data_IF_260870046807
#
_entry.id   IF_260870046807
#
_cell.length_a   1.000
_cell.length_b   1.000
_cell.length_c   1.000
_cell.angle_alpha   90.00
_cell.angle_beta   90.00
_cell.angle_gamma   90.00
#
_symmetry.space_group_name_H-M   'P 1'
#
loop_
_entity.id
_entity.type
_entity.pdbx_description
1 polymer ?
#
# COMPACT_ATOMS: atom_id res chain seq x y z
N UNK A 1 -0.99 -16.34 1.50
CA UNK A 1 -0.35 -15.40 0.44
C UNK A 1 -0.01 -14.80 0.95
N UNK A 2 1.19 -14.23 1.35
CA UNK A 2 1.87 -13.12 1.76
C UNK A 2 2.19 -11.70 1.04
N UNK A 3 1.83 -10.94 1.63
CA UNK A 3 1.43 -9.39 0.42
C UNK A 3 2.39 -8.45 1.35
N UNK A 4 3.35 -7.67 0.83
CA UNK A 4 4.28 -6.33 1.09
C UNK A 4 3.16 -5.33 0.50
N UNK A 5 2.85 -4.45 1.45
CA UNK A 5 2.70 -3.22 1.53
C UNK A 5 2.83 -1.76 1.86
N UNK A 6 3.90 -1.07 0.88
CA UNK A 6 4.74 0.22 0.58
C UNK A 6 3.88 1.28 0.04
N UNK A 7 4.14 2.49 0.76
CA UNK A 7 3.85 3.71 -0.08
C UNK A 7 4.46 5.03 0.26
N UNK A 8 4.87 5.91 -0.48
CA UNK A 8 5.07 7.40 -0.18
C UNK A 8 6.72 7.60 0.44
N UNK A 9 7.34 6.79 -0.73
CA UNK A 9 8.81 6.39 -1.11
C UNK A 9 9.09 7.95 -1.39
N UNK A 10 8.48 8.50 -1.87
CA UNK A 10 9.74 10.01 -2.41
C UNK A 10 10.71 10.11 -2.94
N UNK A 11 11.13 8.75 -3.62
CA UNK A 11 12.59 8.52 -4.63
C UNK A 11 13.74 7.94 -3.10
N UNK A 12 13.39 7.38 -2.18
CA UNK A 12 13.99 6.98 -0.84
C UNK A 12 14.25 5.35 -1.22
N UNK A 13 15.14 5.04 -2.37
CA UNK A 13 15.47 3.49 -2.38
C UNK A 13 16.03 2.81 -1.16
N UNK A 14 16.88 3.69 -0.02
CA UNK A 14 17.18 2.92 1.12
C UNK A 14 15.86 2.55 1.84
N UNK A 15 14.39 2.98 1.82
CA UNK A 15 13.59 2.89 2.56
C UNK A 15 13.20 1.69 2.29
N UNK A 16 13.04 1.61 0.61
CA UNK A 16 12.58 -0.04 -0.13
C UNK A 16 13.21 -0.97 0.09
N UNK A 17 14.51 -1.03 0.07
CA UNK A 17 15.90 -1.32 0.39
C UNK A 17 15.53 -2.46 1.82
N UNK A 18 15.45 -1.46 2.60
CA UNK A 18 14.88 -2.04 4.18
C UNK A 18 14.13 -2.72 4.20
N UNK A 19 12.67 -1.95 3.33
CA UNK A 19 11.27 -2.82 3.68
C UNK A 19 11.78 -4.46 2.97
N UNK A 20 12.27 -4.61 1.61
CA UNK A 20 12.59 -6.14 1.09
C UNK A 20 13.30 -6.53 2.30
N UNK A 21 14.65 -6.35 2.63
CA UNK A 21 15.32 -6.74 3.55
C UNK A 21 14.64 -7.68 4.96
N UNK A 22 13.42 -6.87 5.50
CA UNK A 22 12.73 -6.76 6.31
C UNK A 22 11.77 -8.13 6.40
N UNK A 23 10.84 -7.72 5.25
CA UNK A 23 10.03 -8.63 4.91
C UNK A 23 10.29 -9.61 3.76
N UNK A 24 10.85 -10.63 3.97
CA UNK A 24 11.57 -11.93 3.09
C UNK A 24 10.55 -12.76 2.74
N UNK A 25 10.36 -13.37 1.70
CA UNK A 25 9.15 -14.63 1.63
C UNK A 25 7.89 -13.46 0.92
N UNK A 26 8.04 -12.78 0.52
CA UNK A 26 6.67 -12.38 -0.01
C UNK A 26 6.14 -12.55 -1.38
N UNK A 27 4.75 -13.21 -1.60
CA UNK A 27 4.04 -13.77 -2.99
C UNK A 27 4.04 -12.31 -3.86
N UNK A 28 4.03 -11.01 -3.49
CA UNK A 28 3.82 -9.90 -4.20
C UNK A 28 3.68 -8.72 -3.16
N UNK A 29 4.13 -8.01 -3.85
CA UNK A 29 4.59 -6.00 -3.01
C UNK A 29 3.37 -5.34 -3.92
N UNK A 30 2.90 -3.91 -3.00
CA UNK A 30 1.80 -3.62 -3.71
C UNK A 30 2.36 -2.16 -3.30
N UNK A 31 2.46 -1.31 -3.93
CA UNK A 31 2.62 0.08 -3.73
C UNK A 31 1.59 1.11 -3.64
N UNK A 32 1.57 1.84 -2.68
CA UNK A 32 0.24 2.64 -2.75
C UNK A 32 0.68 3.67 -3.88
N UNK A 33 2.04 4.36 -3.94
CA UNK A 33 2.16 5.69 -4.75
C UNK A 33 3.26 6.72 -4.31
N UNK A 34 2.98 8.04 -4.80
CA UNK A 34 4.02 9.05 -4.34
C UNK A 34 5.15 8.52 -4.70
N UNK A 35 5.68 8.20 -5.87
CA UNK A 35 6.45 8.24 -6.59
C UNK A 35 6.92 6.72 -8.04
N UNK A 36 5.99 6.57 -9.08
CA UNK A 36 5.85 5.62 -9.64
C UNK A 36 7.22 4.76 -9.64
N UNK A 37 8.18 5.49 -10.41
CA UNK A 37 9.36 4.92 -10.78
C UNK A 37 9.91 3.99 -9.65
N UNK A 38 9.91 4.23 -7.94
CA UNK A 38 9.96 3.29 -6.67
C UNK A 38 9.64 2.06 -7.12
N UNK A 39 8.22 2.26 -7.50
CA UNK A 39 7.55 0.70 -7.91
C UNK A 39 8.25 -0.43 -9.00
N UNK A 40 9.38 0.22 -9.35
CA UNK A 40 9.59 -0.07 -10.94
C UNK A 40 11.33 -0.56 -10.11
N UNK A 41 12.03 0.00 -9.18
CA UNK A 41 12.80 -0.02 -8.23
C UNK A 41 12.49 -1.30 -7.96
N UNK A 42 11.85 -1.26 -7.03
CA UNK A 42 10.87 -2.18 -5.98
C UNK A 42 10.71 -3.77 -6.87
N UNK A 43 10.35 -3.48 -7.91
CA UNK A 43 10.33 -4.64 -9.20
C UNK A 43 11.49 -5.14 -9.56
N UNK A 44 12.81 -4.88 -9.48
CA UNK A 44 13.79 -5.08 -10.07
C UNK A 44 14.90 -5.47 -8.61
N UNK A 45 14.71 -5.48 -7.43
CA UNK A 45 14.90 -6.32 -6.07
C UNK A 45 14.21 -7.04 -5.72
N UNK A 46 13.16 -7.30 -6.36
CA UNK A 46 11.79 -8.55 -5.94
C UNK A 46 11.74 -9.87 -7.28
N UNK A 47 11.68 -10.97 -7.39
CA UNK A 47 11.45 -11.78 -8.02
C UNK A 47 9.73 -12.22 -8.61
N UNK A 48 8.72 -11.08 -7.65
CA UNK A 48 7.87 -11.82 -7.37
C UNK A 48 6.66 -10.50 -8.16
N UNK A 49 5.58 -10.25 -8.53
CA UNK A 49 5.01 -9.19 -9.41
C UNK A 49 4.64 -8.48 -8.33
N UNK A 50 5.04 -6.52 -8.51
CA UNK A 50 4.60 -5.76 -7.71
C UNK A 50 3.71 -4.95 -8.80
N UNK A 51 2.91 -4.73 -7.66
CA UNK A 51 1.81 -3.42 -8.49
C UNK A 51 1.86 -2.24 -7.79
N UNK A 52 1.83 -0.88 -8.57
CA UNK A 52 1.61 0.45 -8.36
C UNK A 52 0.68 0.69 -8.64
N UNK A 53 -0.02 1.88 -7.90
CA UNK A 53 -0.87 2.82 -8.16
C UNK A 53 -0.35 4.56 -8.41
N UNK A 54 -0.79 5.39 -9.19
CA UNK A 54 -0.24 6.71 -9.52
C UNK A 54 -0.66 7.49 -8.41
N UNK A 55 0.25 8.43 -7.35
CA UNK A 55 -0.03 9.14 -6.76
C UNK A 55 -0.16 10.36 -7.10
N UNK A 56 -0.49 11.23 -6.11
CA UNK A 56 -0.70 13.31 -6.36
C UNK A 56 0.67 13.70 -7.23
N UNK A 57 2.26 13.29 -6.30
CA UNK A 57 3.26 13.47 -7.27
C UNK A 57 3.79 13.05 -8.51
N UNK A 58 3.39 12.13 -8.80
CA UNK A 58 3.80 12.10 -9.76
C UNK A 58 2.85 12.72 -11.40
N UNK A 59 3.69 12.54 -12.46
CA UNK A 59 3.25 13.90 -13.32
C UNK A 59 1.81 13.18 -14.17
N UNK A 60 0.85 14.28 -14.40
CA UNK A 60 0.04 13.89 -15.07
C UNK A 60 -0.03 13.23 -15.96
N UNK A 61 -0.56 11.42 -16.61
CA UNK A 61 -0.77 11.27 -17.69
C UNK A 61 0.82 10.26 -17.38
N UNK A 62 1.60 10.36 -16.11
CA UNK A 62 1.82 8.75 -15.74
C UNK A 62 0.96 7.35 -16.82
N UNK A 63 2.02 6.69 -17.33
CA UNK A 63 1.01 5.15 -17.60
C UNK A 63 0.54 4.33 -16.63
N UNK A 64 0.71 4.76 -14.87
CA UNK A 64 0.34 4.11 -14.19
C UNK A 64 -1.26 4.43 -13.62
N UNK A 65 -1.88 2.99 -13.40
CA UNK A 65 -3.46 3.41 -12.87
C UNK A 65 -3.32 4.53 -12.09
N UNK A 66 -4.35 5.07 -11.90
CA UNK A 66 -4.53 5.66 -10.22
C UNK A 66 -5.36 4.66 -9.40
N UNK A 67 -6.20 3.56 -9.73
CA UNK A 67 -6.92 2.63 -9.10
C UNK A 67 -5.88 1.32 -9.92
N UNK A 68 -6.62 0.23 -8.73
CA UNK A 68 -6.69 -0.90 -9.36
C UNK A 68 -7.33 -1.78 -8.71
N UNK A 69 -7.87 -2.82 -9.22
CA UNK A 69 -8.25 -4.38 -8.27
C UNK A 69 -7.41 -5.19 -8.51
N UNK A 70 -7.55 -5.96 -7.33
CA UNK A 70 -6.54 -7.55 -7.37
C UNK A 70 -7.25 -8.26 -6.61
N UNK A 71 -7.28 -9.45 -7.41
CA UNK A 71 -7.99 -10.81 -6.52
C UNK A 71 -6.88 -11.79 -5.75
N UNK A 72 -6.70 -12.18 -4.98
CA UNK A 72 -5.69 -13.11 -4.53
C UNK A 72 -6.51 -14.06 -3.15
N UNK A 73 -6.32 -14.95 -3.16
CA UNK A 73 -7.42 -15.74 -2.11
C UNK A 73 -8.59 -15.44 -1.58
N UNK A 74 -9.44 -15.66 -2.82
CA UNK A 74 -10.84 -15.50 -2.22
C UNK A 74 -11.02 -14.02 -1.83
N UNK A 75 -9.90 -13.19 -2.14
CA UNK A 75 -10.39 -11.59 -1.20
C UNK A 75 -10.09 -10.55 -2.81
N UNK A 76 -11.00 -9.53 -2.63
CA UNK A 76 -10.68 -8.79 -3.59
C UNK A 76 -10.36 -7.32 -2.86
N UNK A 77 -9.09 -6.91 -3.24
CA UNK A 77 -8.23 -5.76 -2.95
C UNK A 77 -8.40 -4.72 -4.15
N UNK A 78 -8.89 -3.72 -3.31
CA UNK A 78 -8.81 -2.12 -4.22
C UNK A 78 -7.90 -1.50 -3.42
N UNK A 79 -7.36 -0.84 -4.09
CA UNK A 79 -5.93 -0.03 -4.23
C UNK A 79 -5.84 0.92 -4.67
N UNK A 80 -5.54 2.56 -4.04
CA UNK A 80 -5.32 3.89 -4.73
C UNK A 80 -4.36 4.37 -4.01
N UNK A 81 -4.18 5.72 -4.13
CA UNK A 81 -3.48 6.29 -3.35
C UNK A 81 -4.30 7.37 -2.81
N UNK A 82 -4.99 7.81 -3.10
CA UNK A 82 -6.42 8.20 -1.76
C UNK A 82 -6.44 10.06 -2.06
N UNK A 83 -5.79 10.46 -2.68
CA UNK A 83 -5.78 12.09 -3.10
C UNK A 83 -7.26 12.36 -4.37
N UNK A 84 -7.91 11.08 -4.94
CA UNK A 84 -9.26 11.51 -5.30
C UNK A 84 -10.10 11.39 -4.31
N UNK A 85 -9.83 10.43 -3.24
CA UNK A 85 -10.66 10.06 -2.40
C UNK A 85 -10.96 10.71 -0.95
N UNK A 86 -10.19 12.22 -0.97
CA UNK A 86 -10.39 13.37 0.19
C UNK A 86 -9.90 12.41 1.57
N UNK A 87 -9.04 11.34 0.92
CA UNK A 87 -8.78 10.45 2.62
C UNK A 87 -7.74 11.63 3.77
N UNK A 88 -7.65 12.81 3.41
CA UNK A 88 -7.35 13.54 4.63
C UNK A 88 -8.26 14.24 5.44
N UNK A 89 -9.83 14.21 5.22
CA UNK A 89 -10.62 14.36 5.62
C UNK A 89 -11.37 13.44 6.26
N UNK A 90 -11.49 12.58 5.20
CA UNK A 90 -12.53 11.05 5.33
C UNK A 90 -12.33 9.47 4.97
N UNK A 91 -12.63 8.69 5.69
CA UNK A 91 -12.06 7.31 4.73
C UNK A 91 -13.39 6.81 3.98
N UNK A 92 -14.74 7.63 4.18
CA UNK A 92 -15.94 7.06 3.80
C UNK A 92 -15.67 7.11 2.09
N UNK A 93 -15.28 7.79 1.48
CA UNK A 93 -15.46 7.70 0.08
C UNK A 93 -14.51 6.43 -0.31
N UNK A 94 -13.31 6.14 0.02
CA UNK A 94 -12.58 5.28 -0.19
C UNK A 94 -13.33 3.66 0.41
N UNK A 95 -14.02 3.81 1.32
CA UNK A 95 -14.93 2.72 1.57
C UNK A 95 -16.31 2.57 0.74
N UNK A 96 -16.91 3.51 0.34
CA UNK A 96 -17.62 3.41 -0.78
C UNK A 96 -17.49 2.93 -2.03
N UNK A 97 -16.30 3.55 -2.80
CA UNK A 97 -15.73 2.84 -3.84
C UNK A 97 -15.27 1.18 -3.26
N UNK A 98 -14.36 1.00 -2.59
CA UNK A 98 -13.94 -0.42 -2.46
C UNK A 98 -14.94 -1.22 -2.39
N UNK A 99 -16.67 -0.96 -1.64
CA UNK A 99 -17.95 -1.38 -1.76
C UNK A 99 -18.80 -1.54 -2.82
N UNK A 100 -18.56 -0.40 -4.05
CA UNK A 100 -19.31 -0.72 -5.18
C UNK A 100 -18.13 -1.26 -6.36
N UNK A 101 -17.04 -1.52 -5.57
CA UNK A 101 -16.13 -2.64 -6.34
C UNK A 101 -16.65 -4.37 -5.77
N UNK A 102 -17.04 -4.60 -5.46
CA UNK A 102 -17.29 -5.55 -4.05
C UNK A 102 -15.57 -6.03 -3.36
N UNK A 103 -15.15 -5.20 -3.31
CA UNK A 103 -13.97 -5.17 -2.37
C UNK A 103 -14.14 -5.25 -1.02
N UNK A 104 -13.53 -6.61 -0.33
CA UNK A 104 -12.91 -6.73 0.97
C UNK A 104 -11.99 -5.90 1.67
N UNK A 105 -11.53 -5.42 0.59
CA UNK A 105 -10.20 -4.75 1.40
C UNK A 105 -9.51 -3.38 0.53
N UNK A 106 -9.47 -2.29 1.21
CA UNK A 106 -8.90 -0.72 0.35
C UNK A 106 -7.66 -0.73 1.07
N UNK A 107 -6.64 -0.38 0.34
CA UNK A 107 -5.44 -0.01 0.79
C UNK A 107 -4.95 1.23 0.00
N UNK A 108 -4.73 2.80 0.73
CA UNK A 108 -4.44 3.38 0.15
C UNK A 108 -2.81 4.26 0.85
N UNK A 109 -2.41 5.65 0.75
CA UNK A 109 -1.26 6.41 0.81
C UNK A 109 -1.41 7.65 1.42
N UNK A 110 -0.70 8.58 1.03
CA UNK A 110 -1.37 10.27 0.50
C UNK A 110 -0.84 10.97 2.43
N UNK A 111 -1.91 10.38 3.26
CA UNK A 111 -1.59 10.51 4.56
C UNK A 111 -0.49 10.60 5.25
N UNK A 112 0.43 10.00 4.95
CA UNK A 112 1.88 9.29 5.36
C UNK A 112 1.42 9.04 6.68
N UNK A 113 0.58 8.27 7.43
CA UNK A 113 0.01 7.68 8.46
C UNK A 113 -0.83 6.60 8.45
N UNK A 114 0.01 5.95 9.19
CA UNK A 114 0.02 4.19 9.67
C UNK A 114 -2.26 4.36 10.05
N UNK A 115 -2.63 3.62 9.26
CA UNK A 115 -4.03 3.28 9.58
C UNK A 115 -4.43 1.98 9.24
N UNK A 116 -5.07 1.35 10.19
CA UNK A 116 -5.77 0.21 10.14
C UNK A 116 -7.23 -0.22 10.59
N UNK A 117 -8.34 0.15 9.68
CA UNK A 117 -9.61 0.15 10.37
C UNK A 117 -10.27 -1.33 9.92
N UNK A 118 -10.97 -2.28 10.77
CA UNK A 118 -11.42 -3.35 10.97
C UNK A 118 -13.07 -2.94 10.43
N UNK A 119 -12.86 -3.67 9.78
CA UNK A 119 -14.79 -3.38 9.33
C UNK A 119 -15.29 -4.57 7.86
N UNK A 120 -16.01 -4.05 7.00
CA UNK A 120 -16.69 -4.31 5.45
C UNK A 120 -16.81 -2.93 5.26
N UNK A 121 -15.83 -2.62 3.92
CA UNK A 121 -14.19 -3.40 3.62
C UNK A 121 -12.74 -2.94 4.83
N UNK A 122 -12.11 -3.54 4.92
CA UNK A 122 -11.27 -3.40 6.17
C UNK A 122 -10.18 -2.58 5.15
N UNK A 123 -9.98 -1.23 5.82
CA UNK A 123 -9.09 0.15 5.60
C UNK A 123 -7.68 0.14 6.11
N UNK A 124 -7.27 -0.07 5.07
CA UNK A 124 -5.29 -0.51 5.66
C UNK A 124 -5.02 1.07 4.63
N UNK A 125 -3.63 1.77 5.77
CA UNK A 125 -2.50 2.87 5.34
C UNK A 125 -1.79 2.31 5.70
N UNK A 126 -0.24 1.56 4.73
CA UNK A 126 0.99 1.47 5.29
C UNK A 126 1.52 2.50 5.78
N UNK A 127 1.44 3.83 5.96
CA UNK A 127 2.18 5.03 6.23
C UNK A 127 2.43 5.68 5.43
N UNK A 128 4.03 6.29 5.43
CA UNK A 128 5.22 6.47 4.76
C UNK A 128 6.40 5.48 4.99
N UNK A 129 6.81 5.02 4.05
CA UNK A 129 8.20 4.49 4.06
C UNK A 129 9.44 5.56 4.38
N UNK A 130 9.53 6.63 4.04
CA UNK A 130 10.24 7.59 3.80
C UNK A 130 9.92 9.03 4.57
N UNK A 131 9.01 9.44 4.87
CA UNK A 131 8.39 10.79 5.73
C UNK A 131 7.02 10.45 6.05
N UNK A 132 7.29 9.64 7.18
CA UNK A 132 5.91 9.75 8.37
C UNK A 132 5.61 11.15 8.47
N UNK A 133 4.24 11.10 9.05
CA UNK A 133 3.87 12.21 9.75
C UNK A 133 2.88 11.92 11.20
N UNK A 134 3.19 10.63 11.80
CA UNK A 134 3.03 10.58 12.95
C UNK A 134 3.82 10.50 14.21
N UNK A 135 4.57 11.26 13.76
CA UNK A 135 5.97 11.10 14.71
C UNK A 135 6.89 9.98 15.12
N UNK A 136 6.42 8.94 14.12
CA UNK A 136 7.09 7.54 14.16
C UNK A 136 7.95 7.89 13.46
N UNK A 137 8.62 6.34 13.21
CA UNK A 137 9.66 5.79 12.38
C UNK A 137 8.84 5.70 10.96
N UNK A 138 9.64 5.51 9.58
CA UNK A 138 9.12 4.99 8.61
C UNK A 138 8.48 3.38 8.54
N UNK A 139 7.11 3.49 7.92
CA UNK A 139 6.82 2.42 8.12
C UNK A 139 5.92 1.06 6.76
N UNK A 140 6.07 0.43 6.81
CA UNK A 140 5.21 -0.61 5.92
C UNK A 140 4.56 -1.32 6.19
N UNK A 141 3.34 -2.26 5.62
CA UNK A 141 2.71 -3.38 6.28
C UNK A 141 3.20 -4.69 5.60
N UNK A 142 2.82 -5.88 6.05
CA UNK A 142 2.65 -7.17 5.56
C UNK A 142 1.11 -7.34 6.03
N UNK A 143 0.70 -8.21 4.72
CA UNK A 143 -0.73 -8.87 4.70
C UNK A 143 -0.62 -10.52 4.27
N UNK A 144 -1.25 -11.08 5.27
CA UNK A 144 -1.12 -12.70 4.94
C UNK A 144 -2.29 -12.80 4.75
N UNK A 145 -2.77 -13.31 3.87
CA UNK A 145 -4.08 -14.24 3.31
C UNK A 145 -4.48 -15.25 2.72
N UNK A 146 -5.61 -15.93 3.88
CA UNK A 146 -5.55 -17.65 3.32
C UNK A 146 -7.13 -17.91 3.25
N UNK A 147 -7.41 -18.19 2.38
CA UNK A 147 -8.87 -18.89 2.16
C UNK A 147 -9.49 -19.23 3.29
N UNK A 148 -10.77 -18.41 3.48
CA UNK A 148 -11.66 -18.44 4.69
C UNK A 148 -11.09 -18.29 5.91
N UNK A 149 -10.02 -17.42 5.96
CA UNK A 149 -9.64 -16.81 6.92
C UNK A 149 -9.68 -15.52 7.36
N UNK A 150 -9.97 -14.59 8.15
CA UNK A 150 -9.70 -13.34 8.31
C UNK A 150 -7.78 -13.01 8.28
N UNK A 151 -8.35 -11.65 7.27
CA UNK A 151 -6.68 -11.24 6.51
C UNK A 151 -5.80 -10.60 8.25
N UNK A 152 -4.43 -10.93 8.05
CA UNK A 152 -3.75 -10.90 8.91
C UNK A 152 -2.85 -9.86 8.76
N UNK A 153 -2.59 -8.62 9.40
CA UNK A 153 -2.33 -7.65 9.17
C UNK A 153 -1.11 -7.57 9.80
N UNK A 154 0.19 -7.05 9.71
CA UNK A 154 1.29 -6.53 10.28
C UNK A 154 1.79 -5.64 10.01
N UNK A 155 1.99 -4.48 11.03
CA UNK A 155 2.59 -3.20 10.94
C UNK A 155 4.15 -3.06 11.16
N UNK A 156 5.18 -3.03 10.14
CA UNK A 156 6.18 -3.11 10.34
C UNK A 156 6.81 -1.50 10.39
N UNK A 157 7.84 -1.22 11.53
CA UNK A 157 8.56 0.07 11.69
C UNK A 157 10.07 0.18 11.20
N UNK A 158 10.36 0.82 10.21
CA UNK A 158 11.63 0.88 9.32
C UNK A 158 12.90 1.01 10.49
N UNK A 159 14.40 0.71 10.26
CA UNK A 159 15.19 1.13 11.26
C UNK A 159 15.90 2.45 10.99
N UNK A 160 16.11 2.69 12.19
CA UNK A 160 16.86 4.10 12.17
C UNK A 160 17.92 3.98 11.48
N UNK A 161 18.75 4.70 10.58
CA UNK A 161 20.43 4.63 9.91
C UNK A 161 21.08 5.43 11.51
#
# INVERSE_FOLDING_TARGET
>A
MKIGLISDTHGNWDSIDQAVSMAQNMDMWLHMGDCTPDAEYLQSLVNVPVFGVAGNCDWPGTKTLYERIIDVADHKIFITHGHNYGVRYTQEYIMEAAESQNADIAIYGHTHIVEYLVGPPIILNPGSASRPRDDTRGSFMTMDLERGVDPRITVIRMKHH
#
